data_IF_353267517669
#
_entry.id   IF_353267517669
#
_cell.length_a   1.000
_cell.length_b   1.000
_cell.length_c   1.000
_cell.angle_alpha   90.00
_cell.angle_beta   90.00
_cell.angle_gamma   90.00
#
_symmetry.space_group_name_H-M   'P 1'
#
loop_
_entity.id
_entity.type
_entity.pdbx_description
1 polymer ?
#
# COMPACT_ATOMS: atom_id res chain seq x y z
N UNK A 1 -20.48 1.08 -14.23
CA UNK A 1 -19.51 1.72 -15.05
C UNK A 1 -19.33 0.52 -16.14
N UNK A 2 -18.68 0.50 -17.07
CA UNK A 2 -17.64 -0.08 -17.50
C UNK A 2 -16.54 -0.44 -17.94
N UNK A 3 -15.60 -1.33 -17.16
CA UNK A 3 -14.26 -1.00 -16.83
C UNK A 3 -13.60 -0.89 -18.57
N UNK A 4 -12.04 0.27 -18.31
CA UNK A 4 -11.55 0.31 -19.51
C UNK A 4 -10.87 -1.16 -19.75
N UNK A 5 -10.61 -1.06 -21.56
CA UNK A 5 -10.34 -1.90 -22.05
C UNK A 5 -8.91 -1.68 -22.96
N UNK A 6 -7.96 -2.14 -22.34
CA UNK A 6 -6.46 -1.59 -23.30
C UNK A 6 -6.71 -2.79 -24.77
N UNK A 7 -5.78 -1.74 -25.88
CA UNK A 7 -5.28 -2.81 -26.84
C UNK A 7 -4.81 -4.20 -26.92
N UNK A 8 -5.14 -4.89 -27.46
CA UNK A 8 -4.35 -6.28 -27.43
C UNK A 8 -3.03 -5.93 -27.63
N UNK A 9 -2.08 -6.92 -26.81
CA UNK A 9 -0.88 -7.06 -26.68
C UNK A 9 -0.45 -7.24 -28.19
N UNK A 10 0.31 -6.17 -28.31
CA UNK A 10 1.45 -6.57 -29.84
C UNK A 10 2.78 -7.22 -29.53
N UNK A 11 3.63 -6.73 -30.08
CA UNK A 11 5.42 -7.04 -29.23
C UNK A 11 5.74 -6.08 -28.10
N UNK A 12 5.58 -5.33 -27.68
CA UNK A 12 6.16 -4.54 -26.91
C UNK A 12 6.11 -4.84 -25.74
N UNK A 13 5.36 -5.49 -24.90
CA UNK A 13 4.87 -6.29 -23.70
C UNK A 13 6.06 -7.62 -23.89
N UNK A 14 5.62 -8.15 -24.97
CA UNK A 14 6.25 -10.07 -25.28
C UNK A 14 8.12 -9.33 -25.32
N UNK A 15 8.66 -8.49 -26.15
CA UNK A 15 9.77 -7.90 -26.22
C UNK A 15 10.77 -7.17 -24.70
N UNK A 16 10.01 -6.97 -23.88
CA UNK A 16 10.09 -6.42 -22.62
C UNK A 16 9.94 -7.51 -21.70
N UNK A 17 9.58 -8.61 -21.60
CA UNK A 17 9.39 -9.81 -21.31
C UNK A 17 10.47 -10.60 -21.09
N UNK A 18 10.83 -10.76 -22.95
CA UNK A 18 11.94 -11.18 -22.64
C UNK A 18 13.50 -10.54 -22.72
N UNK A 19 13.32 -9.17 -22.81
CA UNK A 19 14.91 -8.51 -22.25
C UNK A 19 15.16 -8.67 -20.69
N UNK A 20 13.72 -8.12 -20.07
CA UNK A 20 14.11 -8.76 -18.48
C UNK A 20 14.34 -9.91 -18.14
N UNK A 21 13.79 -10.97 -18.63
CA UNK A 21 14.30 -12.16 -18.32
C UNK A 21 15.71 -12.64 -18.55
N UNK A 22 16.21 -11.97 -20.14
CA UNK A 22 17.27 -12.30 -20.67
C UNK A 22 18.36 -11.27 -19.28
N UNK A 23 18.50 -10.47 -19.48
CA UNK A 23 18.63 -9.65 -17.97
C UNK A 23 19.33 -10.37 -16.73
N UNK A 24 17.90 -11.41 -16.54
CA UNK A 24 18.70 -11.69 -15.13
C UNK A 24 19.12 -12.89 -15.39
N UNK A 25 19.58 -13.87 -16.69
CA UNK A 25 20.20 -15.00 -16.86
C UNK A 25 21.15 -14.25 -17.18
N UNK A 26 21.74 -13.41 -18.45
CA UNK A 26 22.83 -13.30 -17.88
C UNK A 26 24.13 -12.51 -16.80
N UNK A 27 23.27 -11.76 -16.39
CA UNK A 27 23.52 -11.24 -14.07
C UNK A 27 23.55 -12.52 -13.80
N UNK A 28 23.20 -13.84 -14.03
CA UNK A 28 23.08 -15.25 -12.92
C UNK A 28 22.03 -14.60 -11.51
N UNK A 29 21.11 -13.81 -11.70
CA UNK A 29 20.73 -12.97 -10.96
C UNK A 29 19.03 -14.05 -10.83
N UNK A 30 18.68 -13.95 -9.35
CA UNK A 30 16.94 -14.60 -8.99
C UNK A 30 16.20 -13.78 -9.50
N UNK A 31 15.05 -14.00 -9.94
CA UNK A 31 14.11 -12.92 -10.03
C UNK A 31 12.91 -12.75 -8.76
N UNK A 32 13.34 -13.12 -7.61
CA UNK A 32 13.28 -13.43 -6.49
C UNK A 32 14.23 -12.77 -5.52
N UNK A 33 13.51 -12.36 -3.92
CA UNK A 33 14.56 -11.58 -2.85
C UNK A 33 15.61 -12.50 -2.57
N UNK A 34 16.65 -11.92 -2.15
CA UNK A 34 18.35 -12.34 -1.54
C UNK A 34 18.51 -12.38 -0.43
N UNK A 35 19.45 -12.11 0.26
CA UNK A 35 20.32 -12.27 1.38
C UNK A 35 20.01 -11.00 1.49
N UNK A 36 19.87 -9.92 1.29
CA UNK A 36 19.60 -8.79 1.70
C UNK A 36 18.78 -7.89 2.07
N UNK A 37 17.97 -8.70 1.19
CA UNK A 37 16.00 -8.63 1.41
C UNK A 37 15.71 -9.28 2.76
N UNK A 38 16.58 -10.62 2.87
CA UNK A 38 15.90 -11.15 3.99
C UNK A 38 16.54 -10.53 5.23
N UNK A 39 17.31 -10.06 5.28
CA UNK A 39 18.46 -9.31 6.07
C UNK A 39 17.61 -8.04 6.80
N UNK A 40 17.35 -7.14 5.86
CA UNK A 40 16.27 -6.28 5.65
C UNK A 40 15.03 -6.55 7.13
N UNK A 41 14.42 -7.67 5.77
CA UNK A 41 13.00 -7.79 6.71
C UNK A 41 13.58 -7.87 7.94
N UNK A 42 14.62 -9.00 8.81
CA UNK A 42 14.71 -9.19 9.68
C UNK A 42 14.60 -8.06 10.68
N UNK A 43 15.72 -7.53 10.07
CA UNK A 43 15.90 -6.44 10.88
C UNK A 43 14.64 -5.48 11.12
N UNK A 44 14.11 -5.03 10.39
CA UNK A 44 12.59 -4.32 10.62
C UNK A 44 11.31 -4.96 11.29
N UNK A 45 11.26 -6.37 11.40
CA UNK A 45 10.41 -6.92 12.03
C UNK A 45 10.83 -6.97 13.24
N UNK A 46 11.86 -7.13 13.58
CA UNK A 46 12.99 -7.53 14.85
C UNK A 46 12.52 -5.94 15.89
N UNK A 47 13.08 -5.01 14.93
CA UNK A 47 12.76 -3.29 15.22
C UNK A 47 10.89 -3.11 15.63
N UNK A 48 10.24 -3.70 15.06
CA UNK A 48 9.02 -3.38 15.23
C UNK A 48 8.64 -4.04 16.72
N UNK A 49 8.98 -5.65 16.66
CA UNK A 49 8.62 -6.56 17.76
C UNK A 49 9.42 -5.43 19.29
N UNK A 50 10.58 -5.41 19.04
CA UNK A 50 11.17 -4.77 20.33
C UNK A 50 10.58 -3.20 20.40
N UNK A 51 10.41 -2.14 19.52
CA UNK A 51 9.73 -1.15 19.64
C UNK A 51 8.54 -1.08 20.28
N UNK A 52 7.76 -1.97 20.23
CA UNK A 52 6.28 -2.64 20.68
C UNK A 52 6.48 -3.49 21.91
N UNK A 53 7.67 -4.36 22.37
CA UNK A 53 7.27 -4.58 23.24
C UNK A 53 8.35 -3.78 24.66
N UNK A 54 8.56 -2.46 24.18
CA UNK A 54 9.61 -1.69 25.05
C UNK A 54 8.26 -0.66 25.42
N UNK A 55 7.47 0.04 24.42
CA UNK A 55 6.39 0.87 24.94
C UNK A 55 5.58 0.09 25.96
N UNK A 56 4.97 -0.91 25.65
CA UNK A 56 3.86 -1.24 26.28
C UNK A 56 3.98 -2.30 27.12
N UNK A 57 5.53 -2.47 27.44
CA UNK A 57 6.26 -3.79 29.04
C UNK A 57 6.33 -2.89 29.56
N UNK A 58 7.53 -2.09 28.97
CA UNK A 58 8.54 -1.00 30.07
C UNK A 58 8.56 0.44 30.31
N UNK A 59 7.10 0.58 29.56
CA UNK A 59 6.81 2.31 29.73
C UNK A 59 8.04 3.17 30.41
N UNK A 60 8.39 3.39 28.94
CA UNK A 60 9.63 4.65 28.72
C UNK A 60 9.58 6.09 29.43
N UNK A 61 10.64 6.61 30.05
CA UNK A 61 10.42 8.26 30.05
C UNK A 61 9.68 8.97 28.91
N UNK A 62 9.31 10.15 29.56
CA UNK A 62 8.07 10.76 28.42
C UNK A 62 8.56 11.40 27.23
N UNK A 63 9.95 11.67 27.21
CA UNK A 63 10.54 12.07 25.89
C UNK A 63 11.19 10.74 25.27
N UNK A 64 11.61 9.78 25.84
CA UNK A 64 11.26 8.67 24.74
C UNK A 64 10.30 8.22 24.13
N UNK A 65 9.56 8.07 24.88
CA UNK A 65 7.80 7.41 24.58
C UNK A 65 7.20 7.73 23.23
N UNK A 66 7.54 9.64 22.83
CA UNK A 66 7.10 9.81 21.32
C UNK A 66 8.31 10.08 20.39
N UNK A 67 9.18 9.71 20.50
CA UNK A 67 10.32 9.33 20.11
C UNK A 67 10.16 8.00 19.49
N UNK A 68 9.89 6.82 20.23
CA UNK A 68 9.95 5.68 19.85
C UNK A 68 8.73 5.10 19.03
N UNK A 69 7.38 6.21 19.29
CA UNK A 69 6.11 5.82 18.61
C UNK A 69 6.35 6.71 17.09
N UNK A 70 6.99 7.54 17.23
CA UNK A 70 7.47 8.13 15.44
C UNK A 70 8.21 6.75 14.89
N UNK A 71 9.37 6.60 15.86
CA UNK A 71 10.22 5.43 15.23
C UNK A 71 9.22 4.11 14.85
N UNK A 72 8.62 3.56 15.48
CA UNK A 72 7.96 2.30 15.45
C UNK A 72 6.63 2.94 14.66
N UNK A 73 6.19 4.45 14.02
CA UNK A 73 5.47 4.26 13.10
C UNK A 73 5.67 4.53 11.71
N UNK A 74 7.28 4.93 11.43
CA UNK A 74 8.40 4.36 10.60
C UNK A 74 8.34 3.13 10.17
N UNK A 75 9.14 1.98 11.55
CA UNK A 75 9.04 0.77 10.68
C UNK A 75 7.96 0.27 10.77
N UNK A 76 6.73 0.63 10.96
CA UNK A 76 5.03 0.35 10.50
C UNK A 76 4.96 0.23 8.91
N UNK A 77 5.70 1.36 8.70
CA UNK A 77 5.41 1.86 7.12
C UNK A 77 6.81 0.92 5.96
N UNK A 78 7.87 0.83 6.57
CA UNK A 78 8.73 0.12 6.09
C UNK A 78 8.64 -1.33 6.00
N UNK A 79 7.84 -1.70 7.15
CA UNK A 79 7.31 -3.09 7.30
C UNK A 79 6.32 -3.66 6.10
N UNK A 80 5.58 -3.00 5.70
CA UNK A 80 4.70 -2.59 4.82
C UNK A 80 5.13 -2.43 3.84
N UNK A 81 5.92 -1.95 3.17
CA UNK A 81 6.50 -1.22 1.90
C UNK A 81 7.88 -2.58 1.40
N UNK A 82 8.27 -3.14 2.47
CA UNK A 82 9.76 -3.71 2.44
C UNK A 82 9.66 -5.30 2.69
N UNK A 83 8.40 -5.72 3.12
CA UNK A 83 8.45 -7.20 3.44
C UNK A 83 6.81 -7.60 2.96
N UNK A 84 5.70 -7.09 3.57
CA UNK A 84 4.61 -7.13 2.56
C UNK A 84 4.38 -6.94 1.41
N UNK A 85 4.67 -5.62 0.85
CA UNK A 85 4.47 -5.31 -0.43
C UNK A 85 5.10 -6.51 -1.35
N UNK A 86 6.58 -6.94 -1.00
CA UNK A 86 7.30 -8.06 -1.91
C UNK A 86 6.78 -9.06 -1.39
N UNK A 87 6.31 -9.64 -0.22
CA UNK A 87 5.63 -10.81 -0.21
C UNK A 87 4.45 -11.00 -1.02
N UNK A 88 3.27 -10.07 -1.36
CA UNK A 88 2.28 -9.59 -1.62
C UNK A 88 2.25 -9.74 -3.35
N UNK A 89 3.63 -8.98 -3.77
CA UNK A 89 3.97 -9.57 -4.94
C UNK A 89 4.37 -11.20 -5.20
N UNK A 90 4.44 -11.96 -4.30
CA UNK A 90 5.61 -13.34 -4.84
C UNK A 90 7.01 -12.91 -4.75
N UNK A 91 6.96 -11.46 -5.27
CA UNK A 91 8.97 -11.32 -4.91
C UNK A 91 9.76 -11.55 -4.16
N UNK A 92 9.36 -11.97 -2.91
CA UNK A 92 10.03 -11.44 -1.74
C UNK A 92 10.97 -12.92 -1.78
N UNK A 93 10.32 -13.96 -2.13
CA UNK A 93 11.34 -15.38 -2.13
C UNK A 93 10.64 -16.23 -3.35
N UNK A 94 11.20 -17.39 -3.55
CA UNK A 94 10.80 -18.54 -4.82
C UNK A 94 10.20 -19.33 -3.52
N UNK A 95 9.96 -19.34 -2.66
CA UNK A 95 8.91 -20.03 -1.91
C UNK A 95 7.49 -19.51 -1.56
N UNK A 96 6.68 -19.73 -2.14
CA UNK A 96 5.14 -19.18 -2.06
C UNK A 96 4.81 -19.22 -0.12
N UNK A 97 5.52 -19.91 0.67
CA UNK A 97 4.99 -19.87 1.73
C UNK A 97 5.32 -18.59 2.64
N UNK A 98 6.60 -18.82 2.01
CA UNK A 98 7.14 -17.44 2.69
C UNK A 98 6.47 -15.93 2.15
N UNK A 99 6.65 -16.03 0.85
CA UNK A 99 5.68 -14.75 0.30
C UNK A 99 4.58 -14.78 1.03
N UNK A 100 3.89 -15.44 1.29
CA UNK A 100 2.58 -15.35 2.31
C UNK A 100 2.91 -15.06 3.32
N UNK A 101 3.42 -15.82 4.09
CA UNK A 101 3.97 -14.91 5.60
C UNK A 101 4.77 -13.76 5.88
N UNK A 102 5.13 -13.17 4.53
CA UNK A 102 5.47 -11.86 4.64
C UNK A 102 4.19 -10.62 3.96
N UNK A 103 3.24 -11.53 3.14
CA UNK A 103 2.19 -10.70 3.06
C UNK A 103 1.22 -10.48 4.04
N UNK A 104 1.52 -11.61 4.64
CA UNK A 104 0.67 -11.59 6.44
C UNK A 104 0.78 -10.90 7.37
N UNK A 105 2.15 -10.06 7.08
CA UNK A 105 2.42 -8.98 8.56
C UNK A 105 1.63 -7.49 8.06
N UNK A 106 1.07 -7.44 6.91
CA UNK A 106 -0.16 -6.22 6.83
C UNK A 106 -1.08 -7.00 7.89
N UNK A 107 -1.68 -8.09 7.53
CA UNK A 107 -2.98 -8.44 8.50
C UNK A 107 -2.34 -8.72 9.72
N UNK A 108 -1.45 -8.96 10.27
CA UNK A 108 -0.85 -8.44 11.75
C UNK A 108 -0.93 -7.17 12.38
N UNK A 109 -0.79 -5.94 11.35
CA UNK A 109 -0.79 -4.64 11.12
C UNK A 109 -1.70 -4.31 11.38
N UNK A 110 -3.37 -4.56 10.87
CA UNK A 110 -4.87 -4.96 11.05
C UNK A 110 -5.13 -4.11 9.40
N UNK A 111 -4.76 -4.40 8.59
CA UNK A 111 -4.59 -3.86 6.99
C UNK A 111 -5.13 -6.11 6.74
N UNK A 112 -5.77 -5.83 5.78
CA UNK A 112 -5.87 -7.11 5.04
C UNK A 112 -5.16 -7.57 3.74
N UNK A 113 -4.09 -8.15 3.39
CA UNK A 113 -3.63 -8.97 2.48
C UNK A 113 -4.57 -9.03 1.15
N UNK A 114 -5.63 -10.07 1.35
CA UNK A 114 -6.05 -9.98 0.70
C UNK A 114 -7.31 -8.65 -0.38
N UNK A 115 -7.47 -7.62 0.65
CA UNK A 115 -7.92 -6.52 0.12
C UNK A 115 -6.90 -5.53 -0.58
N UNK A 116 -5.67 -5.94 0.09
CA UNK A 116 -4.99 -5.54 -0.69
C UNK A 116 -3.83 -5.66 -1.64
N UNK A 117 -4.15 -6.89 -2.01
CA UNK A 117 -4.31 -7.26 -3.33
C UNK A 117 -5.19 -7.64 -4.54
N UNK A 118 -6.26 -7.37 -4.12
CA UNK A 118 -7.32 -6.62 -4.84
C UNK A 118 -7.48 -5.24 -5.71
N UNK A 119 -6.90 -4.65 -4.62
CA UNK A 119 -6.46 -3.17 -4.60
C UNK A 119 -5.89 -3.06 -5.59
N UNK A 120 -4.43 -3.38 -4.99
CA UNK A 120 -3.16 -3.26 -5.77
C UNK A 120 -2.73 -3.51 -7.19
N UNK A 121 -2.78 -4.59 -7.01
CA UNK A 121 -2.28 -6.38 -8.46
C UNK A 121 -3.59 -5.76 -9.00
N UNK A 122 -4.50 -5.89 -8.79
CA UNK A 122 -6.26 -6.25 -9.90
C UNK A 122 -6.78 -4.77 -10.13
N UNK A 123 -6.65 -4.02 -9.37
CA UNK A 123 -7.09 -2.51 -9.55
C UNK A 123 -6.11 -1.72 -10.34
N UNK A 124 -5.38 -0.87 -9.14
CA UNK A 124 -3.89 -0.33 -9.21
C UNK A 124 -2.88 -0.74 -10.63
N UNK A 125 -2.37 -1.88 -10.39
CA UNK A 125 -1.25 -1.93 -11.52
C UNK A 125 -2.25 -2.59 -12.81
N UNK A 126 -3.85 -2.41 -12.63
CA UNK A 126 -3.92 -2.40 -14.02
C UNK A 126 -4.35 -1.46 -14.65
N UNK A 127 -4.98 -0.63 -13.76
CA UNK A 127 -5.64 0.73 -14.25
C UNK A 127 -4.96 2.08 -13.60
N UNK A 128 -3.75 2.08 -13.24
CA UNK A 128 -2.55 3.22 -13.13
C UNK A 128 -3.57 4.86 -13.43
N UNK A 129 -3.66 5.54 -12.86
CA UNK A 129 -3.53 7.29 -12.85
C UNK A 129 -4.82 7.15 -14.10
N UNK A 130 -5.85 6.12 -14.09
CA UNK A 130 -6.98 6.62 -14.94
C UNK A 130 -8.06 6.78 -13.32
N UNK A 131 -8.55 8.29 -13.75
CA UNK A 131 -9.60 8.38 -12.82
C UNK A 131 -10.93 7.82 -12.61
N UNK A 132 -11.55 7.23 -11.50
CA UNK A 132 -12.43 7.19 -10.89
C UNK A 132 -12.61 5.46 -11.51
N UNK A 133 -11.67 4.95 -11.77
CA UNK A 133 -11.04 3.23 -11.86
C UNK A 133 -9.61 3.10 -10.66
N UNK A 134 -9.10 3.98 -11.04
CA UNK A 134 -7.89 3.88 -9.52
C UNK A 134 -8.17 4.27 -8.28
N UNK A 135 -8.48 3.36 -7.43
CA UNK A 135 -9.02 3.90 -5.67
C UNK A 135 -7.72 4.34 -5.28
N UNK A 136 -6.57 4.61 -5.64
CA UNK A 136 -5.31 5.34 -4.84
C UNK A 136 -5.35 6.64 -5.36
N UNK A 137 -6.13 7.18 -6.10
CA UNK A 137 -6.81 8.57 -6.51
C UNK A 137 -7.89 9.30 -5.77
N UNK A 138 -8.60 8.17 -5.20
CA UNK A 138 -9.68 8.95 -5.16
C UNK A 138 -9.73 9.09 -3.51
N UNK A 139 -9.44 10.02 -3.20
CA UNK A 139 -9.58 10.90 -2.34
C UNK A 139 -10.52 12.14 -2.39
N UNK A 140 -10.92 12.77 -3.26
CA UNK A 140 -12.72 13.80 -3.41
C UNK A 140 -13.57 13.70 -2.15
N UNK A 141 -14.17 14.80 -2.16
CA UNK A 141 -13.32 16.24 -2.30
C UNK A 141 -12.15 16.82 -1.75
N UNK A 142 -11.58 16.43 -1.34
CA UNK A 142 -10.58 16.81 -0.15
C UNK A 142 -9.38 17.11 -1.02
N UNK A 143 -9.02 16.25 -1.91
CA UNK A 143 -7.70 16.22 -2.48
C UNK A 143 -7.73 16.41 -3.74
N UNK A 144 -7.43 17.16 -4.89
CA UNK A 144 -7.09 16.92 -6.09
C UNK A 144 -5.87 16.55 -6.91
N UNK A 145 -5.95 14.93 -7.15
CA UNK A 145 -4.92 14.53 -7.27
C UNK A 145 -4.51 14.22 -8.58
N UNK A 146 -5.71 14.42 -9.88
CA UNK A 146 -5.33 14.88 -10.97
C UNK A 146 -5.51 16.13 -12.07
N UNK A 147 -5.49 16.40 -12.94
CA UNK A 147 -5.88 17.53 -13.87
C UNK A 147 -7.44 17.34 -13.84
N UNK A 148 -7.94 15.89 -13.87
CA UNK A 148 -9.72 15.63 -15.00
C UNK A 148 -10.59 16.24 -13.66
N UNK A 149 -10.07 15.61 -12.30
CA UNK A 149 -11.01 15.80 -11.12
C UNK A 149 -11.14 17.50 -10.88
N UNK A 150 -12.42 17.38 -10.55
CA UNK A 150 -13.16 19.10 -10.59
C UNK A 150 -11.92 20.15 -9.47
N UNK A 151 -11.89 21.07 -9.65
CA UNK A 151 -11.12 21.81 -8.81
C UNK A 151 -12.29 22.43 -7.86
N UNK A 152 -12.13 22.38 -6.78
CA UNK A 152 -12.86 23.24 -5.52
C UNK A 152 -11.71 24.82 -5.43
N UNK A 153 -13.02 25.19 -4.26
CA UNK A 153 -12.31 26.52 -3.79
C UNK A 153 -10.69 26.11 -2.48
N UNK A 154 -10.81 24.98 -1.59
CA UNK A 154 -10.39 24.42 -0.88
C UNK A 154 -8.93 24.26 -1.50
N UNK A 155 -8.65 23.60 -3.06
CA UNK A 155 -7.69 23.00 -3.29
C UNK A 155 -6.63 24.02 -3.43
N UNK A 156 -6.80 25.48 -3.51
CA UNK A 156 -5.48 26.04 -3.25
C UNK A 156 -4.63 26.44 -2.73
N UNK A 157 -5.18 25.68 -1.50
CA UNK A 157 -4.59 25.21 0.19
C UNK A 157 -3.85 24.11 0.02
N UNK A 158 -4.27 23.31 -0.54
CA UNK A 158 -4.23 21.60 -0.47
C UNK A 158 -2.43 21.72 -0.51
N UNK A 159 -1.50 22.50 -0.39
CA UNK A 159 0.02 22.54 -0.01
C UNK A 159 -0.06 22.79 1.65
N UNK A 160 -0.95 23.10 2.10
CA UNK A 160 -1.14 23.29 3.38
C UNK A 160 -1.58 22.65 4.20
N UNK A 161 -2.86 21.39 3.53
CA UNK A 161 -3.27 20.50 4.08
C UNK A 161 -3.16 19.41 4.34
N UNK A 162 -2.39 18.51 2.97
CA UNK A 162 -2.58 17.57 2.33
C UNK A 162 -1.78 16.48 3.39
N UNK A 163 -0.30 16.67 3.94
CA UNK A 163 -0.35 16.40 5.46
C UNK A 163 -1.27 15.68 6.17
N UNK A 164 -1.77 16.61 6.78
CA UNK A 164 -2.92 15.71 7.48
C UNK A 164 -4.12 14.80 6.97
N UNK A 165 -4.19 14.73 5.59
CA UNK A 165 -4.49 13.97 5.21
C UNK A 165 -3.76 12.39 5.03
N UNK A 166 -2.59 12.52 4.73
CA UNK A 166 -2.01 11.74 4.79
C UNK A 166 -1.15 10.96 6.14
N UNK A 167 -1.23 11.52 7.36
CA UNK A 167 -1.32 11.46 8.26
C UNK A 167 -2.52 9.90 8.36
N UNK A 168 -3.44 10.34 8.27
CA UNK A 168 -4.72 9.52 8.39
C UNK A 168 -5.03 8.32 7.37
N UNK A 169 -3.76 7.80 6.55
CA UNK A 169 -4.00 6.77 5.91
C UNK A 169 -3.85 5.55 6.60
N UNK A 170 -2.76 5.56 7.21
CA UNK A 170 -2.80 4.38 8.08
C UNK A 170 -4.43 3.52 8.69
N UNK A 171 -4.40 5.08 10.07
CA UNK A 171 -5.44 4.71 10.65
C UNK A 171 -6.76 4.33 9.64
N UNK A 172 -7.01 5.30 9.23
CA UNK A 172 -8.12 4.62 8.18
C UNK A 172 -7.92 3.30 7.27
N UNK A 173 -7.15 3.08 7.71
CA UNK A 173 -6.77 1.84 6.21
C UNK A 173 -7.74 0.98 7.20
N UNK A 174 -6.89 0.94 8.57
CA UNK A 174 -7.03 -0.71 9.84
C UNK A 174 -8.27 -0.54 10.41
N UNK A 175 -8.32 0.43 10.28
CA UNK A 175 -10.22 0.82 10.96
C UNK A 175 -11.34 0.89 10.57
N UNK A 176 -11.20 1.19 9.16
CA UNK A 176 -12.48 1.51 8.01
C UNK A 176 -12.30 1.15 6.82
N UNK A 177 -11.39 1.17 6.14
CA UNK A 177 -11.45 1.12 4.37
C UNK A 177 -11.39 -0.37 3.86
N UNK A 178 -10.87 -1.42 4.95
CA UNK A 178 -11.10 -2.73 4.86
C UNK A 178 -12.22 -3.27 4.84
N UNK A 179 -13.07 -2.76 6.00
CA UNK A 179 -14.52 -3.07 6.31
C UNK A 179 -15.36 -2.76 5.01
N UNK A 180 -15.49 -1.74 5.03
CA UNK A 180 -15.72 -0.80 3.76
C UNK A 180 -15.93 -1.03 2.50
N UNK A 181 -14.46 -2.05 2.33
CA UNK A 181 -14.39 -2.81 0.83
C UNK A 181 -15.18 -4.32 1.19
N UNK A 182 -14.87 -4.63 2.22
CA UNK A 182 -15.44 -6.08 2.39
C UNK A 182 -17.06 -5.65 2.68
N UNK A 183 -17.73 -5.18 3.16
CA UNK A 183 -18.88 -5.08 3.01
C UNK A 183 -19.91 -4.62 2.12
N UNK A 184 -19.02 -3.18 0.63
CA UNK A 184 -19.39 -3.32 0.09
C UNK A 184 -19.59 -4.14 -1.39
N UNK A 185 -17.90 -5.06 -1.10
CA UNK A 185 -17.72 -6.19 -1.84
C UNK A 185 -17.23 -5.45 -3.23
N UNK A 186 -16.83 -4.58 -3.09
CA UNK A 186 -16.01 -3.48 -3.91
C UNK A 186 -14.72 -2.36 -3.60
N UNK A 187 -13.91 -2.23 -4.49
CA UNK A 187 -12.92 -1.49 -4.53
C UNK A 187 -13.21 -0.27 -5.82
N UNK A 188 -13.45 0.71 -5.37
CA UNK A 188 -13.89 2.05 -6.28
C UNK A 188 -15.27 1.25 -6.79
N UNK A 189 -14.58 1.49 -8.08
CA UNK A 189 -15.62 1.03 -9.12
C UNK A 189 -15.74 -0.63 -9.44
N UNK A 190 -14.64 -1.12 -9.02
CA UNK A 190 -14.66 -2.58 -9.23
C UNK A 190 -15.24 -3.61 -8.38
N UNK A 191 -15.65 -4.51 -8.74
CA UNK A 191 -16.37 -5.74 -7.76
C UNK A 191 -15.31 -6.45 -7.37
N UNK A 192 -15.17 -6.68 -5.89
CA UNK A 192 -14.47 -7.93 -5.71
C UNK A 192 -14.88 -9.84 -6.08
N UNK A 193 -13.63 -10.09 -6.33
CA UNK A 193 -13.74 -11.48 -5.98
C UNK A 193 -14.63 -12.00 -5.03
N UNK A 194 -15.78 -13.03 -5.17
CA UNK A 194 -16.11 -13.44 -3.92
C UNK A 194 -15.28 -14.74 -3.48
N UNK A 195 -14.90 -14.36 -2.00
CA UNK A 195 -14.16 -14.63 -0.72
C UNK A 195 -14.69 -15.93 -0.71
N UNK A 196 -13.89 -17.12 -0.37
CA UNK A 196 -13.48 -18.30 -0.11
C UNK A 196 -13.91 -18.19 1.81
N UNK A 197 -14.64 -19.63 2.01
CA UNK A 197 -14.61 -19.24 3.86
C UNK A 197 -13.27 -19.06 4.13
N UNK A 198 -11.94 -19.58 4.16
CA UNK A 198 -11.13 -19.36 4.45
C UNK A 198 -10.21 -17.75 4.09
N UNK A 199 -10.60 -17.13 2.92
CA UNK A 199 -10.53 -15.76 3.15
C UNK A 199 -11.08 -14.94 4.29
N UNK A 200 -12.68 -15.38 4.17
CA UNK A 200 -13.13 -14.60 5.37
C UNK A 200 -12.76 -14.73 6.72
N UNK A 201 -12.24 -15.99 7.09
CA UNK A 201 -11.40 -16.37 8.03
C UNK A 201 -10.37 -15.63 8.53
N UNK A 202 -9.53 -15.91 7.67
CA UNK A 202 -8.41 -14.91 7.73
C UNK A 202 -8.42 -13.37 8.12
N UNK A 203 -9.58 -12.83 7.01
CA UNK A 203 -9.61 -11.64 7.52
C UNK A 203 -10.07 -11.30 8.64
N UNK A 204 -11.24 -12.18 9.31
CA UNK A 204 -11.60 -11.81 10.59
C UNK A 204 -11.19 -12.10 11.91
N UNK A 205 -10.30 -13.14 11.79
CA UNK A 205 -9.09 -13.42 12.72
C UNK A 205 -8.20 -12.53 12.76
N UNK A 206 -7.63 -12.24 11.67
CA UNK A 206 -6.65 -10.96 12.20
C UNK A 206 -6.91 -9.36 12.34
N UNK A 207 -8.62 -9.24 12.03
CA UNK A 207 -9.14 -7.98 12.49
C UNK A 207 -9.11 -8.14 14.16
N UNK A 208 -9.61 -9.58 14.39
CA UNK A 208 -9.81 -9.51 16.16
C UNK A 208 -8.07 -9.60 16.64
N UNK A 209 -7.52 -10.43 16.03
CA UNK A 209 -5.75 -10.43 16.65
C UNK A 209 -5.30 -9.48 16.51
N UNK A 210 -5.57 -8.11 15.72
CA UNK A 210 -5.08 -7.09 15.47
C UNK A 210 -5.45 -6.21 16.66
N UNK A 211 -6.99 -6.12 16.91
CA UNK A 211 -7.95 -5.44 17.81
C UNK A 211 -7.09 -5.94 19.16
N UNK A 212 -6.54 -7.08 19.46
CA UNK A 212 -6.31 -7.80 20.86
C UNK A 212 -5.18 -7.08 20.80
N UNK A 213 -3.67 -7.25 20.01
CA UNK A 213 -2.66 -7.21 20.47
C UNK A 213 -2.62 -5.57 20.43
N UNK A 214 -2.89 -4.76 19.15
CA UNK A 214 -2.34 -3.41 19.09
C UNK A 214 -3.27 -2.00 19.87
N UNK A 215 -4.53 -3.03 20.57
CA UNK A 215 -5.57 -2.12 20.76
C UNK A 215 -5.49 -2.18 22.27
N UNK A 216 -6.23 -3.74 22.66
CA UNK A 216 -6.65 -4.22 23.70
C UNK A 216 -5.15 -4.37 24.99
N UNK A 217 -4.39 -5.31 24.35
CA UNK A 217 -2.75 -5.17 25.36
C UNK A 217 -2.54 -3.69 25.76
N UNK A 218 -2.33 -3.08 24.88
CA UNK A 218 -1.77 -1.85 25.43
C UNK A 218 -2.70 -1.24 26.06
N UNK A 219 -4.01 -0.83 25.76
CA UNK A 219 -5.12 -0.01 26.62
C UNK A 219 -4.96 -0.54 28.11
N UNK A 220 -4.87 -1.91 28.11
CA UNK A 220 -4.89 -2.72 29.66
C UNK A 220 -3.63 -2.29 30.02
N UNK A 221 -2.15 -2.39 29.32
CA UNK A 221 -0.61 -2.31 30.08
C UNK A 221 -0.80 -0.65 30.98
N UNK A 222 -0.64 0.03 29.71
CA UNK A 222 -0.33 1.84 29.86
C UNK A 222 -1.38 2.57 30.17
N UNK A 223 -2.32 1.71 30.11
CA UNK A 223 -3.65 2.90 29.83
C UNK A 223 -4.44 3.66 28.74
N UNK A 224 -5.55 3.94 29.01
CA UNK A 224 -6.08 4.61 27.41
C UNK A 224 -5.75 5.74 26.94
N UNK A 225 -5.12 6.34 27.97
CA UNK A 225 -4.84 8.16 27.43
C UNK A 225 -3.51 7.89 26.46
N UNK A 226 -2.50 6.79 27.30
CA UNK A 226 -0.90 6.60 27.01
C UNK A 226 -1.56 5.96 25.03
N UNK A 227 -2.11 5.33 25.30
CA UNK A 227 -2.37 4.16 24.27
C UNK A 227 -2.75 5.02 23.35
N UNK A 228 -4.12 5.84 23.35
CA UNK A 228 -4.35 6.95 22.38
C UNK A 228 -3.55 7.49 21.48
N UNK A 229 -2.49 8.25 22.59
CA UNK A 229 -1.45 9.46 21.79
C UNK A 229 -0.87 8.35 21.14
N UNK A 230 0.01 7.30 21.74
CA UNK A 230 0.88 6.34 21.06
C UNK A 230 0.50 5.75 19.53
N UNK A 231 -1.16 5.58 19.74
CA UNK A 231 -1.85 5.00 18.54
C UNK A 231 -1.80 6.11 17.68
N UNK A 232 -2.44 7.20 18.04
CA UNK A 232 -2.10 8.36 17.03
C UNK A 232 -1.03 8.83 16.65
N UNK A 233 -0.09 9.16 16.97
CA UNK A 233 1.35 9.28 16.97
C UNK A 233 1.91 8.34 15.67
N UNK A 234 1.84 7.35 16.19
CA UNK A 234 2.71 5.82 15.04
C UNK A 234 2.08 5.56 14.24
N UNK A 235 0.03 5.90 14.46
CA UNK A 235 -0.62 5.59 12.71
C UNK A 235 0.09 6.72 12.15
N UNK A 236 -0.49 8.79 12.97
CA UNK A 236 0.05 9.30 11.71
C UNK A 236 0.92 9.25 11.07
N UNK A 237 2.67 8.63 11.96
CA UNK A 237 3.82 8.85 10.88
C UNK A 237 3.83 7.74 10.11
N UNK A 238 2.96 6.11 10.02
CA UNK A 238 2.66 5.31 9.20
C UNK A 238 1.98 5.55 8.28
N UNK A 239 1.10 6.74 8.36
CA UNK A 239 0.16 7.12 7.48
C UNK A 239 0.76 8.47 6.28
N UNK A 240 2.18 8.87 7.10
CA UNK A 240 2.41 9.79 6.15
C UNK A 240 3.63 9.73 5.55
N UNK A 241 4.69 8.46 6.09
CA UNK A 241 5.42 7.43 5.00
C UNK A 241 4.96 6.63 3.75
N UNK A 242 3.71 6.33 4.00
CA UNK A 242 3.08 5.29 3.31
C UNK A 242 2.55 6.50 1.98
N UNK A 243 1.76 7.29 2.80
CA UNK A 243 1.40 8.02 1.67
C UNK A 243 2.69 8.61 0.63
N UNK A 244 3.23 9.38 0.96
CA UNK A 244 4.64 10.08 0.42
C UNK A 244 5.06 8.94 -0.31
N UNK A 245 5.19 7.50 -0.04
CA UNK A 245 5.54 6.26 -1.18
C UNK A 245 4.90 6.13 -2.05
N UNK A 246 3.44 5.83 -2.09
CA UNK A 246 2.62 5.53 -2.82
C UNK A 246 1.98 6.56 -3.70
N UNK A 247 2.36 7.81 -3.38
CA UNK A 247 2.11 9.31 -4.19
C UNK A 247 2.94 9.63 -5.48
N UNK A 248 4.31 8.72 -4.85
CA UNK A 248 5.29 8.77 -6.21
C UNK A 248 5.40 7.97 -7.24
N UNK A 249 3.74 7.12 -7.40
CA UNK A 249 3.41 6.20 -8.50
C UNK A 249 2.02 7.43 -9.20
N UNK A 250 1.93 8.48 -9.03
CA UNK A 250 1.23 9.39 -9.18
C UNK A 250 0.60 10.86 -9.13
N UNK A 251 1.33 11.41 -8.47
CA UNK A 251 1.33 13.05 -8.25
C UNK A 251 3.00 13.42 -8.15
N UNK A 252 3.57 13.00 -9.42
CA UNK A 252 4.77 13.32 -9.78
C UNK A 252 4.66 13.67 -11.46
N UNK A 253 5.66 15.02 -11.54
CA UNK A 253 5.82 15.53 -12.79
C UNK A 253 5.79 14.98 -14.42
N UNK A 254 6.64 13.69 -14.41
CA UNK A 254 6.69 13.34 -15.52
C UNK A 254 5.21 12.16 -15.62
N UNK A 255 4.71 11.46 -14.75
CA UNK A 255 3.73 10.87 -14.98
C UNK A 255 2.53 10.76 -15.59
N UNK A 256 1.59 10.63 -16.46
CA UNK A 256 0.89 10.23 -17.38
C UNK A 256 -0.29 10.42 -16.90
N UNK A 257 -1.61 10.53 -17.10
CA UNK A 257 -3.17 10.48 -16.64
C UNK A 257 -4.04 10.03 -17.52
N UNK A 258 -3.54 9.07 -18.08
CA UNK A 258 -4.62 8.45 -19.29
C UNK A 258 -5.62 8.45 -19.37
N UNK A 259 -6.92 9.30 -20.25
CA UNK A 259 -8.06 8.75 -20.51
C UNK A 259 -8.41 8.32 -21.11
N UNK A 260 -9.54 7.09 -20.95
CA UNK A 260 -9.86 6.32 -21.70
C UNK A 260 -11.12 6.94 -22.63
N UNK A 261 -11.04 6.85 -24.09
CA UNK A 261 -12.19 7.23 -25.22
C UNK A 261 -13.80 7.12 -24.71
N UNK A 262 -14.10 8.14 -24.77
CA UNK A 262 -15.38 8.90 -24.26
C UNK A 262 -16.49 7.86 -24.46
N UNK A 263 -17.03 7.23 -25.73
CA UNK A 263 -17.66 6.06 -25.79
C UNK A 263 -17.51 4.82 -25.88
N UNK A 264 -16.23 4.11 -26.94
CA UNK A 264 -15.83 3.42 -26.57
C UNK A 264 -15.32 2.36 -25.50
N UNK A 265 -15.00 3.30 -24.33
CA UNK A 265 -14.39 3.15 -22.79
C UNK A 265 -12.89 2.60 -23.27
N UNK A 266 -12.49 2.89 -24.23
CA UNK A 266 -11.06 1.62 -24.83
C UNK A 266 -10.12 2.59 -24.51
N UNK A 267 -8.90 2.13 -24.44
CA UNK A 267 -7.63 2.57 -24.14
C UNK A 267 -6.65 2.31 -25.58
N UNK A 268 -6.27 3.58 -26.26
CA UNK A 268 -5.15 3.37 -27.45
C UNK A 268 -4.38 2.53 -27.22
N UNK A 269 -3.54 2.47 -26.22
CA UNK A 269 -2.73 1.81 -25.95
C UNK A 269 -2.63 -0.06 -25.41
N UNK A 270 -2.01 -0.72 -25.88
CA UNK A 270 -1.53 -1.83 -24.64
C UNK A 270 -1.13 -1.32 -23.56
N UNK A 271 -1.41 -2.42 -22.33
CA UNK A 271 -1.20 -2.24 -21.11
C UNK A 271 0.04 -2.20 -20.75
N UNK A 272 1.39 -2.33 -21.43
CA UNK A 272 2.74 -2.72 -21.03
C UNK A 272 3.21 -0.76 -21.22
N UNK A 273 2.48 -0.31 -22.19
CA UNK A 273 2.60 0.82 -22.59
C UNK A 273 2.02 2.10 -21.35
N UNK A 274 0.77 1.64 -21.95
CA UNK A 274 0.20 2.54 -20.62
C UNK A 274 1.19 2.69 -18.98
N UNK A 275 1.69 0.63 -18.45
CA UNK A 275 2.10 1.13 -17.62
C UNK A 275 3.84 2.08 -17.55
N UNK A 276 4.04 1.84 -18.31
CA UNK A 276 5.24 2.63 -18.68
C UNK A 276 5.26 3.96 -18.61
N UNK A 277 4.21 5.04 -19.03
CA UNK A 277 3.39 6.35 -19.13
C UNK A 277 2.78 6.76 -17.79
N UNK A 278 2.59 5.88 -16.97
CA UNK A 278 1.85 6.45 -15.93
C UNK A 278 3.15 6.53 -14.50
N UNK A 279 4.65 5.83 -15.39
CA UNK A 279 5.65 5.65 -14.43
C UNK A 279 6.32 6.49 -14.50
N UNK A 280 7.27 7.43 -13.04
CA UNK A 280 8.56 8.00 -13.24
C UNK A 280 9.60 6.80 -12.65
N UNK A 281 10.45 7.92 -13.60
CA UNK A 281 11.58 6.70 -13.63
C UNK A 281 12.80 7.85 -12.42
N UNK A 282 12.98 6.95 -11.21
CA UNK A 282 14.04 7.53 -10.71
C UNK A 282 15.55 7.16 -10.52
N UNK A 283 15.88 6.13 -11.70
CA UNK A 283 17.03 5.53 -11.32
C UNK A 283 17.40 5.96 -12.91
N UNK A 284 17.78 7.77 -13.45
CA UNK A 284 17.86 7.85 -14.71
C UNK A 284 19.28 7.38 -15.09
N UNK A 285 20.48 7.04 -14.17
CA UNK A 285 22.09 6.99 -14.50
C UNK A 285 22.45 5.54 -14.18
N UNK A 286 21.18 4.52 -14.06
CA UNK A 286 21.57 3.03 -13.91
C UNK A 286 21.85 2.43 -15.39
#
# INVERSE_FOLDING_TARGET
MTLPKFAPPRSFHAELKRRAAQYFQTEAKAQTGNNALLGKAILLVSSLVALYTHLVFFTPALGWVVLECVVLGTVVALVGFNVMHDGAHGSFSRFPRLNRAAAFTLDVLGGSSYMWDAKHNTVHHMYTNIDGVDDDLDIRPWMRLTPDQPRHRAHRFQHLYFGFFYCLLFISWILFTDYQKYFTRRIGSVALKPMSLNDHLIFWGFKVFNLGLFIGLPVYMVGWQSWLVGFLVSGAVAGFVLSIVFQLAHTVEQAAFPVPHETTRKMEDEWAIHQLRTTANFATDN
#
